data_IF_088679088367
#
_entry.id   IF_088679088367
#
_cell.length_a   1.000
_cell.length_b   1.000
_cell.length_c   1.000
_cell.angle_alpha   90.00
_cell.angle_beta   90.00
_cell.angle_gamma   90.00
#
_symmetry.space_group_name_H-M   'P 1'
#
loop_
_entity.id
_entity.type
_entity.pdbx_description
1 polymer ?
#
# COMPACT_ATOMS: atom_id res chain seq x y z
N UNK A 1 20.98 29.01 11.26
CA UNK A 1 19.96 28.21 11.34
C UNK A 1 19.37 27.08 11.69
N UNK A 2 19.22 26.60 12.76
CA UNK A 2 19.34 24.77 12.55
C UNK A 2 18.32 24.54 11.58
N UNK A 3 18.71 23.53 10.60
CA UNK A 3 17.74 22.69 9.73
C UNK A 3 16.91 22.16 10.47
N UNK A 4 15.65 22.81 10.17
CA UNK A 4 14.21 22.01 10.83
C UNK A 4 14.25 20.43 10.27
N UNK A 5 13.66 19.34 10.89
CA UNK A 5 13.22 18.39 10.61
C UNK A 5 12.20 18.53 9.32
N UNK A 6 11.18 19.31 9.10
CA UNK A 6 9.89 19.45 8.23
C UNK A 6 11.01 20.15 6.78
N UNK A 7 11.79 20.90 7.17
CA UNK A 7 13.08 21.47 6.03
C UNK A 7 13.60 20.03 5.12
N UNK A 8 13.88 19.54 6.00
CA UNK A 8 14.79 18.27 5.30
C UNK A 8 13.65 17.43 4.89
N UNK A 9 12.58 17.08 5.79
CA UNK A 9 11.42 16.11 4.92
C UNK A 9 10.84 16.97 3.85
N UNK A 10 11.12 17.77 3.41
CA UNK A 10 10.45 18.50 2.55
C UNK A 10 11.47 18.78 1.27
N UNK A 11 12.69 18.41 1.20
CA UNK A 11 13.83 18.54 0.48
C UNK A 11 13.74 16.89 0.12
N UNK A 12 13.49 15.91 0.68
CA UNK A 12 13.73 14.62 0.32
C UNK A 12 12.58 14.33 -0.19
N UNK A 13 11.12 14.71 0.21
CA UNK A 13 9.81 14.68 -0.64
C UNK A 13 10.15 15.32 -2.24
N UNK A 14 10.34 16.56 -2.73
CA UNK A 14 11.09 17.39 -3.25
C UNK A 14 11.68 16.48 -4.70
N UNK A 15 13.03 15.64 -4.04
CA UNK A 15 13.99 14.71 -4.77
C UNK A 15 13.49 13.56 -5.16
N UNK A 16 12.57 12.66 -4.07
CA UNK A 16 11.77 11.38 -5.23
C UNK A 16 11.02 12.04 -5.64
N UNK A 17 10.04 13.20 -5.67
CA UNK A 17 9.27 13.59 -7.14
C UNK A 17 9.92 14.24 -8.70
N UNK A 18 11.41 14.28 -8.28
CA UNK A 18 12.44 14.09 -9.40
C UNK A 18 12.81 13.01 -9.69
N UNK A 19 12.86 11.79 -8.98
CA UNK A 19 13.12 10.43 -9.26
C UNK A 19 14.30 10.42 -8.59
N UNK A 20 15.16 11.03 -7.80
CA UNK A 20 16.46 10.73 -7.01
C UNK A 20 16.01 10.22 -5.60
N UNK A 21 15.46 9.15 -5.86
CA UNK A 21 15.36 8.33 -4.56
C UNK A 21 16.76 8.73 -3.69
N UNK A 22 17.50 8.38 -3.98
CA UNK A 22 18.70 7.91 -3.41
C UNK A 22 18.97 9.40 -2.08
N UNK A 23 19.06 10.07 -2.83
CA UNK A 23 19.23 11.54 -2.11
C UNK A 23 18.19 11.88 -1.50
N UNK A 24 17.02 11.91 -1.73
CA UNK A 24 15.70 11.85 -0.83
C UNK A 24 16.07 11.37 0.48
N UNK A 25 15.94 9.58 0.65
CA UNK A 25 16.29 8.95 1.66
C UNK A 25 17.16 9.54 2.24
N UNK A 26 18.26 9.92 1.96
CA UNK A 26 19.65 10.67 3.07
C UNK A 26 18.61 11.83 3.55
N UNK A 27 18.37 12.72 3.00
CA UNK A 27 17.00 14.01 3.73
C UNK A 27 15.96 13.47 4.75
N UNK A 28 15.56 12.28 4.26
CA UNK A 28 14.53 11.71 5.79
C UNK A 28 15.12 11.38 6.52
N UNK A 29 16.23 10.26 6.48
CA UNK A 29 16.82 10.13 7.52
C UNK A 29 17.53 10.79 8.47
N UNK A 30 18.25 12.04 7.78
CA UNK A 30 18.91 13.18 8.24
C UNK A 30 17.36 13.97 9.59
N UNK A 31 16.10 13.93 8.42
CA UNK A 31 15.01 14.38 9.23
C UNK A 31 15.04 13.58 10.64
N UNK A 32 14.88 12.14 10.54
CA UNK A 32 14.28 11.32 11.32
C UNK A 32 15.53 11.93 12.80
N UNK A 33 17.30 12.15 12.26
CA UNK A 33 17.97 12.02 13.41
C UNK A 33 17.80 13.41 14.16
N UNK A 34 17.48 14.41 13.28
CA UNK A 34 16.74 15.60 14.21
C UNK A 34 16.10 15.67 15.23
N UNK A 35 14.43 15.17 14.89
CA UNK A 35 13.73 14.85 15.46
C UNK A 35 12.71 15.48 15.29
N UNK A 36 11.42 14.83 15.75
CA UNK A 36 10.24 16.22 15.74
C UNK A 36 9.52 15.48 16.73
N UNK A 37 9.00 16.40 17.38
CA UNK A 37 7.66 16.17 17.91
C UNK A 37 6.33 15.93 17.65
N UNK A 38 6.05 16.51 16.35
CA UNK A 38 5.24 16.11 15.87
C UNK A 38 4.85 14.87 15.06
N UNK A 39 3.97 13.75 15.75
CA UNK A 39 4.07 12.50 15.18
C UNK A 39 3.59 12.38 14.18
N UNK A 40 3.07 13.46 13.37
CA UNK A 40 1.79 13.57 11.91
C UNK A 40 2.87 13.47 11.03
N UNK A 41 3.85 14.62 11.50
CA UNK A 41 5.20 14.62 10.38
C UNK A 41 6.35 13.77 10.24
N UNK A 42 6.20 12.88 11.77
CA UNK A 42 7.12 11.63 11.52
C UNK A 42 6.38 10.40 11.25
N UNK A 43 5.25 9.83 11.11
CA UNK A 43 4.27 9.11 9.90
C UNK A 43 4.69 9.67 9.11
N UNK A 44 4.73 10.98 7.94
CA UNK A 44 4.87 11.08 7.12
C UNK A 44 6.08 10.88 6.47
N UNK A 45 7.37 10.83 7.37
CA UNK A 45 8.62 10.79 6.79
C UNK A 45 8.96 9.10 6.73
N UNK A 46 8.08 8.49 7.69
CA UNK A 46 8.04 6.85 7.69
C UNK A 46 7.63 6.22 6.22
N UNK A 47 6.67 6.98 6.19
CA UNK A 47 5.35 6.33 5.02
C UNK A 47 6.39 6.57 3.61
N UNK A 48 7.18 7.99 3.16
CA UNK A 48 8.14 8.44 2.40
C UNK A 48 9.01 7.39 2.35
N UNK A 49 10.05 7.40 3.56
CA UNK A 49 10.91 6.29 3.06
C UNK A 49 11.03 5.33 2.69
N UNK A 50 9.62 3.92 3.35
CA UNK A 50 9.13 3.18 3.18
C UNK A 50 9.34 3.06 1.31
N UNK A 51 8.37 3.86 1.14
CA UNK A 51 7.74 4.40 -0.81
C UNK A 51 9.61 4.28 -1.66
N UNK A 52 10.02 5.25 -0.95
CA UNK A 52 11.42 5.55 -1.56
C UNK A 52 12.90 3.93 -1.67
N UNK A 53 12.49 3.65 -0.60
CA UNK A 53 12.94 2.55 -0.36
C UNK A 53 12.31 1.55 -1.43
N UNK A 54 11.30 1.11 -1.28
CA UNK A 54 10.63 0.41 -2.23
C UNK A 54 10.77 0.53 -3.70
N UNK A 55 10.69 1.87 -4.42
CA UNK A 55 11.33 1.73 -5.63
C UNK A 55 12.71 2.00 -5.26
N UNK A 56 13.42 1.88 -4.61
CA UNK A 56 14.92 1.41 -4.41
C UNK A 56 15.32 -0.37 -4.63
N UNK A 57 14.32 -0.73 -4.74
CA UNK A 57 14.31 -2.06 -4.84
C UNK A 57 14.52 -2.78 -3.31
N UNK A 58 14.76 -1.91 -2.09
CA UNK A 58 15.41 -2.52 -0.78
C UNK A 58 14.16 -2.42 -0.36
N UNK A 59 13.53 -3.71 -0.31
CA UNK A 59 11.71 -4.32 0.12
C UNK A 59 11.90 -4.32 1.80
N UNK A 60 13.69 -4.83 1.97
CA UNK A 60 13.53 -5.15 3.47
C UNK A 60 13.56 -3.88 4.67
N UNK A 61 14.14 -2.65 4.14
CA UNK A 61 14.22 -0.94 4.95
C UNK A 61 12.39 -0.96 4.29
N UNK A 62 12.31 -0.73 3.10
CA UNK A 62 10.81 -0.50 2.90
C UNK A 62 9.88 -1.12 3.88
N UNK A 63 9.58 -2.43 4.07
CA UNK A 63 8.98 -3.02 5.06
C UNK A 63 9.26 -2.78 7.00
N UNK A 64 10.49 -2.12 6.95
CA UNK A 64 10.52 -1.86 8.30
C UNK A 64 9.77 -0.65 8.57
N UNK A 65 10.37 0.53 7.67
CA UNK A 65 9.92 2.12 7.62
C UNK A 65 8.18 1.75 7.31
N UNK A 66 7.59 0.94 6.72
CA UNK A 66 6.30 1.05 6.64
C UNK A 66 5.08 0.29 7.55
N UNK A 67 6.12 -0.65 8.70
CA UNK A 67 5.65 -1.21 9.91
C UNK A 67 6.14 0.08 10.90
N UNK A 68 6.82 0.93 10.80
CA UNK A 68 7.06 1.97 11.74
C UNK A 68 5.46 3.13 12.00
N UNK A 69 5.41 3.45 10.11
CA UNK A 69 4.13 3.93 10.06
C UNK A 69 3.04 3.49 10.55
N UNK A 70 2.45 2.42 9.93
CA UNK A 70 1.85 1.66 10.83
C UNK A 70 1.32 1.54 12.21
N UNK A 71 2.60 1.40 12.61
CA UNK A 71 2.48 1.53 14.66
C UNK A 71 2.30 3.04 14.95
N UNK A 72 2.96 4.14 14.52
CA UNK A 72 2.65 4.71 14.68
C UNK A 72 1.18 5.55 14.14
N UNK A 73 0.93 5.80 13.35
CA UNK A 73 -0.46 5.71 13.13
C UNK A 73 -1.70 5.74 13.98
N UNK A 74 -1.31 3.88 13.62
CA UNK A 74 -2.36 3.43 15.25
C UNK A 74 -2.26 3.77 16.56
N UNK A 75 -0.67 4.26 17.20
CA UNK A 75 -1.06 5.36 18.34
C UNK A 75 -1.40 6.53 18.52
N UNK A 76 -1.33 7.12 17.13
CA UNK A 76 -1.98 8.66 16.97
C UNK A 76 -3.68 8.60 16.63
N UNK A 77 -3.96 6.84 16.38
CA UNK A 77 -5.70 7.48 16.06
C UNK A 77 -6.17 7.91 14.50
N UNK A 78 -5.07 7.57 14.08
CA UNK A 78 -4.93 8.16 12.87
C UNK A 78 -5.38 7.13 11.47
N UNK A 79 -6.79 7.07 11.42
CA UNK A 79 -7.35 5.97 10.52
C UNK A 79 -6.84 5.90 8.86
N UNK A 80 -6.84 7.19 8.75
CA UNK A 80 -6.58 7.13 7.22
C UNK A 80 -5.11 7.04 6.98
N UNK A 81 -4.19 7.21 7.70
CA UNK A 81 -3.21 7.11 7.86
C UNK A 81 -2.62 5.32 8.56
N UNK A 82 -3.56 5.19 9.12
CA UNK A 82 -3.45 3.11 9.09
C UNK A 82 -4.02 2.66 7.84
N UNK A 83 -4.95 3.39 7.40
CA UNK A 83 -5.29 2.59 6.07
C UNK A 83 -4.10 2.55 4.87
N UNK A 84 -3.66 3.99 4.28
CA UNK A 84 -2.44 4.04 3.78
C UNK A 84 -1.53 3.20 4.19
N UNK A 85 -1.07 3.45 5.38
CA UNK A 85 0.22 2.21 5.87
C UNK A 85 -0.21 0.63 5.74
N UNK A 86 -1.23 0.39 6.33
CA UNK A 86 -1.88 -1.23 5.56
C UNK A 86 -1.60 -1.58 4.25
N UNK A 87 -2.28 -0.49 3.31
CA UNK A 87 -2.09 -0.52 1.86
C UNK A 87 -0.20 -0.60 1.46
N UNK A 88 0.28 0.01 2.08
CA UNK A 88 1.95 0.12 1.13
C UNK A 88 2.25 -1.27 1.63
N UNK A 89 1.95 -1.29 3.38
CA UNK A 89 2.99 -2.63 3.69
C UNK A 89 2.53 -3.82 3.12
N UNK A 90 1.38 -3.95 2.87
CA UNK A 90 0.57 -5.16 1.45
C UNK A 90 1.14 -4.95 0.68
N UNK A 91 1.56 -3.86 -0.09
CA UNK A 91 2.50 -4.05 -1.17
C UNK A 91 3.83 -4.46 -1.10
N UNK A 92 4.58 -4.15 -0.05
CA UNK A 92 5.68 -4.26 0.31
C UNK A 92 6.02 -6.10 0.47
N UNK A 93 4.94 -6.57 1.29
CA UNK A 93 5.15 -7.78 1.54
C UNK A 93 4.67 -9.13 0.47
N UNK A 94 3.86 -8.22 -0.56
CA UNK A 94 3.27 -9.04 -1.90
C UNK A 94 4.54 -9.19 -2.72
N UNK A 95 5.79 -8.30 -2.25
CA UNK A 95 6.75 -8.02 -3.52
C UNK A 95 7.60 -9.46 -2.30
N UNK A 96 7.51 -9.37 -1.96
CA UNK A 96 8.91 -10.59 -0.97
C UNK A 96 8.25 -11.85 -0.84
N UNK A 97 6.66 -12.02 -1.36
CA UNK A 97 6.18 -13.54 -1.77
C UNK A 97 5.59 -13.63 -0.17
N UNK A 98 5.00 -13.18 0.33
CA UNK A 98 4.60 -13.15 2.04
C UNK A 98 2.92 -12.58 1.40
N UNK A 99 2.39 -13.39 0.73
CA UNK A 99 1.39 -13.27 0.19
C UNK A 99 0.12 -13.07 1.58
N UNK A 100 0.05 -14.09 2.47
CA UNK A 100 -0.77 -14.05 3.25
C UNK A 100 -0.86 -13.33 4.24
N UNK A 101 0.04 -12.72 4.83
CA UNK A 101 0.57 -11.52 5.33
C UNK A 101 -0.23 -10.29 4.71
N UNK A 102 0.24 -10.38 3.24
CA UNK A 102 -0.19 -9.22 2.33
C UNK A 102 -1.87 -8.80 2.24
N UNK A 103 -2.30 -10.06 2.55
CA UNK A 103 -3.84 -10.19 2.02
C UNK A 103 -4.35 -9.49 4.19
N UNK A 104 -4.02 -9.80 4.36
CA UNK A 104 -4.00 -9.20 6.05
C UNK A 104 -4.02 -7.48 5.77
N UNK A 105 -3.04 -7.30 5.06
CA UNK A 105 -2.88 -5.75 5.52
C UNK A 105 -3.82 -5.06 4.42
N UNK A 106 -3.89 -6.07 3.28
CA UNK A 106 -5.08 -5.03 2.62
C UNK A 106 -6.76 -5.38 2.65
N UNK A 107 -6.61 -6.03 3.50
CA UNK A 107 -8.19 -6.78 4.54
C UNK A 107 -8.26 -5.31 5.25
N UNK A 108 -7.31 -4.69 6.14
CA UNK A 108 -6.88 -3.43 7.11
C UNK A 108 -7.48 -2.45 6.21
N UNK A 109 -6.59 -2.09 5.49
CA UNK A 109 -7.13 -1.05 4.42
C UNK A 109 -8.64 -0.82 4.50
N UNK A 110 -8.73 -1.73 3.68
CA UNK A 110 -10.33 -1.97 2.84
C UNK A 110 -11.37 -1.88 4.40
N UNK A 111 -11.36 -2.56 5.18
CA UNK A 111 -12.31 -2.00 6.47
C UNK A 111 -12.02 -0.81 7.00
N UNK A 112 -11.20 -0.21 6.96
CA UNK A 112 -10.55 1.33 7.86
C UNK A 112 -11.65 2.16 6.64
N UNK A 113 -10.95 1.86 5.09
CA UNK A 113 -11.74 2.95 4.41
C UNK A 113 -13.14 2.57 4.06
N UNK A 114 -13.88 1.41 4.96
CA UNK A 114 -15.21 1.45 5.17
C UNK A 114 -15.69 2.14 5.86
N UNK A 115 -14.94 2.62 7.03
CA UNK A 115 -15.52 2.57 8.35
C UNK A 115 -15.32 4.54 8.53
N UNK A 116 -14.35 5.07 7.50
CA UNK A 116 -14.47 6.21 7.28
C UNK A 116 -15.03 6.61 6.13
N UNK A 117 -15.85 5.53 5.09
CA UNK A 117 -16.77 6.31 4.07
C UNK A 117 -15.68 7.16 2.83
N UNK A 118 -14.52 6.26 3.13
CA UNK A 118 -13.18 6.51 1.90
C UNK A 118 -13.68 5.65 0.93
N UNK A 119 -14.29 6.47 -0.65
CA UNK A 119 -14.64 5.19 -1.22
C UNK A 119 -13.37 5.23 -2.86
N UNK A 120 -12.46 5.75 -2.31
CA UNK A 120 -11.10 5.83 -3.27
C UNK A 120 -10.14 5.19 -2.59
N UNK A 121 -9.69 4.84 -1.06
CA UNK A 121 -9.47 4.19 -0.47
C UNK A 121 -10.14 2.29 -0.56
N UNK A 122 -11.28 2.47 -0.25
CA UNK A 122 -11.93 1.39 -0.81
C UNK A 122 -11.80 0.48 -2.00
N UNK A 123 -11.67 1.30 -3.23
CA UNK A 123 -11.23 1.34 -4.71
C UNK A 123 -9.58 0.49 -4.72
N UNK A 124 -8.74 1.47 -4.11
CA UNK A 124 -7.47 0.80 -4.20
C UNK A 124 -7.08 0.01 -3.13
N UNK A 125 -7.79 -0.09 -2.07
CA UNK A 125 -8.00 -1.70 -1.19
C UNK A 125 -7.95 -2.57 -1.99
N UNK A 126 -9.07 -3.21 -2.74
CA UNK A 126 -9.41 -4.11 -3.19
C UNK A 126 -8.90 -4.50 -4.51
N UNK A 127 -8.01 -3.05 -5.38
CA UNK A 127 -7.25 -3.26 -5.91
C UNK A 127 -5.81 -3.78 -5.83
N UNK A 128 -5.37 -3.26 -4.72
CA UNK A 128 -3.92 -4.46 -4.11
C UNK A 128 -4.70 -5.40 -3.75
N UNK A 129 -5.93 -6.20 -3.12
CA UNK A 129 -6.22 -7.53 -3.25
C UNK A 129 -6.01 -8.31 -4.52
N UNK A 130 -6.54 -7.38 -5.40
CA UNK A 130 -6.82 -8.40 -6.74
C UNK A 130 -5.10 -8.47 -7.19
N UNK A 131 -4.64 -7.68 -6.83
CA UNK A 131 -3.03 -8.12 -7.59
C UNK A 131 -2.41 -9.15 -6.34
N UNK A 132 -2.44 -8.75 -4.89
CA UNK A 132 -2.09 -10.15 -4.03
C UNK A 132 -2.27 -11.34 -4.36
N UNK A 133 -3.64 -11.64 -4.86
CA UNK A 133 -4.48 -13.20 -5.71
C UNK A 133 -3.34 -13.40 -7.07
N UNK A 134 -3.67 -12.18 -7.65
CA UNK A 134 -2.48 -13.01 -8.83
C UNK A 134 -1.11 -13.03 -8.89
N UNK A 135 -0.49 -12.43 -8.04
CA UNK A 135 0.81 -12.47 -7.73
C UNK A 135 0.99 -14.05 -7.23
N UNK A 136 0.07 -14.14 -6.25
CA UNK A 136 -0.15 -15.49 -5.60
C UNK A 136 -0.81 -16.82 -6.05
N UNK A 137 -1.22 -16.44 -7.05
CA UNK A 137 -1.25 -17.40 -8.18
C UNK A 137 -0.84 -17.69 -9.19
N UNK A 138 0.51 -16.58 -9.33
CA UNK A 138 1.67 -17.18 -10.62
C UNK A 138 2.28 -17.46 -9.89
N UNK A 139 2.77 -17.06 -8.93
CA UNK A 139 3.51 -17.93 -7.82
C UNK A 139 3.84 -19.61 -8.17
N UNK A 140 2.35 -19.73 -7.49
CA UNK A 140 1.64 -21.14 -7.97
C UNK A 140 2.18 -21.80 -9.20
N UNK A 141 1.29 -21.40 -10.59
CA UNK A 141 2.08 -21.67 -11.44
C UNK A 141 2.91 -22.04 -11.59
N UNK A 142 4.12 -21.39 -11.38
CA UNK A 142 5.61 -21.94 -11.16
C UNK A 142 5.89 -23.05 -10.83
N UNK A 143 5.75 -22.77 -9.70
CA UNK A 143 5.70 -24.02 -8.44
C UNK A 143 5.06 -25.26 -8.54
N UNK A 144 4.04 -25.81 -9.46
CA UNK A 144 3.32 -26.43 -9.83
C UNK A 144 2.14 -27.18 -8.51
N UNK A 145 1.86 -26.34 -7.84
CA UNK A 145 1.11 -26.47 -6.54
C UNK A 145 -0.47 -26.10 -7.12
N UNK A 146 -1.27 -27.30 -5.69
CA UNK A 146 -2.61 -26.38 -6.27
C UNK A 146 -3.15 -25.32 -5.91
N UNK A 147 -3.66 -24.28 -6.38
CA UNK A 147 -4.35 -22.90 -5.81
C UNK A 147 -5.03 -22.97 -4.47
N UNK A 148 -5.37 -23.90 -4.37
CA UNK A 148 -6.45 -24.07 -3.30
C UNK A 148 -7.83 -23.12 -4.02
N UNK A 149 -8.83 -22.82 -2.83
CA UNK A 149 -10.09 -22.15 -2.87
C UNK A 149 -9.75 -21.10 -2.91
N UNK A 150 -10.47 -19.72 -3.49
CA UNK A 150 -10.32 -18.70 -2.94
C UNK A 150 -11.25 -18.08 -2.04
N UNK A 151 -11.01 -18.01 -0.80
CA UNK A 151 -11.52 -17.37 0.23
C UNK A 151 -13.42 -16.69 -0.29
N UNK A 152 -13.99 -16.89 0.28
CA UNK A 152 -15.42 -16.24 0.11
C UNK A 152 -15.57 -14.32 -0.13
N UNK A 153 -15.10 -14.12 0.99
CA UNK A 153 -15.19 -12.79 1.18
C UNK A 153 -13.94 -11.86 -0.19
N UNK A 154 -12.94 -12.60 -1.11
CA UNK A 154 -12.15 -11.79 -1.74
C UNK A 154 -13.57 -11.96 -2.97
N UNK A 155 -14.12 -13.45 -3.82
CA UNK A 155 -14.35 -13.31 -4.33
C UNK A 155 -15.92 -12.30 -4.64
N UNK A 156 -16.73 -12.24 -3.15
CA UNK A 156 -17.47 -11.15 -3.12
C UNK A 156 -16.51 -9.61 -3.16
N UNK A 157 -15.31 -9.35 -2.88
CA UNK A 157 -14.88 -7.97 -3.48
C UNK A 157 -14.83 -7.99 -4.44
N UNK A 158 -14.07 -8.92 -5.14
CA UNK A 158 -13.96 -8.42 -6.79
C UNK A 158 -15.13 -8.60 -7.41
N UNK A 159 -16.17 -9.16 -7.25
CA UNK A 159 -17.65 -9.21 -7.85
C UNK A 159 -18.05 -7.85 -7.59
N UNK A 160 -17.69 -7.19 -6.27
CA UNK A 160 -18.42 -5.83 -5.85
C UNK A 160 -16.89 -5.22 -7.00
N UNK A 161 -15.41 -4.87 -6.97
CA UNK A 161 -15.09 -4.01 -7.87
C UNK A 161 -15.34 -4.02 -9.17
N UNK A 162 -15.51 -5.29 -9.39
CA UNK A 162 -16.51 -5.63 -11.40
C UNK A 162 -17.69 -4.89 -10.93
N UNK A 163 -18.32 -4.70 -10.31
CA UNK A 163 -19.93 -3.98 -10.46
C UNK A 163 -19.47 -2.51 -10.35
N UNK A 164 -18.16 -2.13 -9.24
CA UNK A 164 -18.08 -0.92 -9.32
C UNK A 164 -17.48 0.05 -10.29
N UNK A 165 -16.69 -0.80 -11.02
CA UNK A 165 -15.64 -0.45 -12.39
C UNK A 165 -16.80 -0.20 -13.34
N UNK A 166 -18.13 -1.11 -13.48
CA UNK A 166 -19.02 -1.43 -14.75
C UNK A 166 -19.79 0.24 -14.29
N UNK A 167 -20.91 0.10 -12.83
CA UNK A 167 -21.29 1.77 -12.39
C UNK A 167 -20.56 2.63 -13.24
N UNK A 168 -18.80 2.62 -12.89
CA UNK A 168 -18.39 4.00 -12.97
C UNK A 168 -18.08 4.32 -14.68
N UNK A 169 -17.50 3.12 -15.19
CA UNK A 169 -17.52 2.94 -16.80
C UNK A 169 -18.66 3.33 -17.57
N UNK A 170 -19.51 2.73 -16.98
CA UNK A 170 -21.02 2.88 -17.73
C UNK A 170 -21.07 4.78 -18.32
N UNK A 171 -20.38 5.31 -17.83
CA UNK A 171 -20.33 6.27 -17.89
C UNK A 171 -19.26 7.45 -19.12
N UNK A 172 -18.61 5.40 -19.75
CA UNK A 172 -17.42 5.85 -20.83
C UNK A 172 -16.87 4.19 -21.23
N UNK A 173 -17.52 3.54 -22.18
CA UNK A 173 -17.40 2.79 -23.00
C UNK A 173 -17.16 1.64 -22.64
N UNK A 174 -17.83 0.27 -22.42
CA UNK A 174 -17.42 -1.10 -23.20
C UNK A 174 -17.30 -1.99 -21.86
N UNK A 175 -17.61 -2.61 -21.26
CA UNK A 175 -17.49 -3.81 -20.47
C UNK A 175 -17.63 -4.92 -21.33
N UNK A 176 -16.43 -5.84 -21.11
CA UNK A 176 -16.72 -7.34 -21.71
C UNK A 176 -16.09 -7.94 -20.20
N UNK A 177 -17.17 -8.73 -20.46
CA UNK A 177 -17.06 -10.18 -18.96
C UNK A 177 -16.35 -10.88 -19.48
N UNK A 178 -15.84 -10.81 -17.69
CA UNK A 178 -14.74 -12.15 -17.37
C UNK A 178 -15.36 -13.52 -18.06
N UNK A 179 -16.48 -14.08 -18.74
CA UNK A 179 -16.90 -15.19 -18.81
C UNK A 179 -16.11 -16.07 -19.39
N UNK A 180 -14.92 -16.29 -19.38
CA UNK A 180 -14.41 -17.63 -20.40
C UNK A 180 -13.28 -17.96 -19.37
N UNK A 181 -12.97 -18.92 -18.13
CA UNK A 181 -12.36 -19.39 -17.72
C UNK A 181 -13.31 -20.80 -17.23
N UNK A 182 -14.36 -21.26 -17.05
CA UNK A 182 -14.71 -22.41 -16.72
C UNK A 182 -15.56 -23.11 -18.24
N UNK A 183 -14.08 -24.17 -18.85
CA UNK A 183 -14.53 -25.14 -19.86
C UNK A 183 -13.32 -25.96 -20.06
#
# INVERSE_FOLDING_TARGET
MEVSCLELALEGERLCKLGDYRAGVSFFEAAIQVGTEDLQVLSAIYSQLGNAYFHLHDYAKALEFHRHDLTLTRTIGDLLGEAKASGNLGNTLKVLGRFDEAMVCCQRHLEIARDISDKVGQARALYNFGNVYHAKGKSICWSGAEPGDFPEDVMAAVERTATWVTLTTCWGTFATPWRLMSR
#
